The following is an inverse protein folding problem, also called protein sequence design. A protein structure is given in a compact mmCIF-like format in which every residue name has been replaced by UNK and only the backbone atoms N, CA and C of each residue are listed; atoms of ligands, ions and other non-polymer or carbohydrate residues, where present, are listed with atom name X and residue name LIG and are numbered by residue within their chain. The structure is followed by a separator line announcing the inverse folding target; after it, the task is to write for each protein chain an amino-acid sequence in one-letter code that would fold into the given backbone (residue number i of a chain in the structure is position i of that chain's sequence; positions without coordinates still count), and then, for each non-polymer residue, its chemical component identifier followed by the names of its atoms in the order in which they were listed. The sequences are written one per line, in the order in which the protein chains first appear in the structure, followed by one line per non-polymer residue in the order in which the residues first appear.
data_IF_116921459156
#
_entry.id   IF_116921459156
#
_cell.length_a   1.000
_cell.length_b   1.000
_cell.length_c   1.000
_cell.angle_alpha   90.00
_cell.angle_beta   90.00
_cell.angle_gamma   90.00
#
_symmetry.space_group_name_H-M   'P 1'
#
loop_
_entity.id
_entity.type
_entity.pdbx_description
1 polymer ?
#
# COMPACT_ATOMS: atom_id res chain seq x y z
N UNK A 1 -9.88 16.18 0.60
CA UNK A 1 -8.99 14.86 0.64
C UNK A 1 -8.10 14.38 -0.06
N UNK A 2 -7.15 14.20 -0.12
CA UNK A 2 -6.51 13.21 -1.17
C UNK A 2 -6.49 11.41 -1.10
N UNK A 3 -7.17 10.54 -1.55
CA UNK A 3 -6.96 8.86 -1.21
C UNK A 3 -6.35 8.40 -2.27
N UNK A 4 -4.81 7.78 -2.18
CA UNK A 4 -4.70 6.73 -2.96
C UNK A 4 -5.28 5.69 -3.15
N UNK A 5 -6.31 5.41 -3.89
CA UNK A 5 -6.92 4.17 -4.38
C UNK A 5 -6.15 3.22 -5.10
N UNK A 6 -5.38 2.12 -5.72
CA UNK A 6 -4.63 1.52 -5.97
C UNK A 6 -4.64 -0.09 -5.51
N UNK A 7 -3.99 -0.76 -6.27
CA UNK A 7 -3.25 -1.80 -6.27
C UNK A 7 -1.51 -1.99 -5.78
N UNK A 8 -1.16 -2.86 -5.32
CA UNK A 8 -0.43 -2.83 -3.99
C UNK A 8 0.38 -4.84 -3.97
N UNK A 9 1.56 -5.03 -4.24
CA UNK A 9 2.06 -5.73 -4.02
C UNK A 9 1.74 -6.74 -2.71
N UNK A 10 1.48 -7.38 -2.16
CA UNK A 10 1.30 -7.85 -1.10
C UNK A 10 3.00 -8.73 -0.41
N UNK A 11 3.05 -8.52 0.90
CA UNK A 11 4.89 -8.98 1.23
C UNK A 11 4.20 -9.62 2.28
N UNK A 12 3.48 -10.25 2.94
CA UNK A 12 3.79 -11.01 3.62
C UNK A 12 2.65 -12.17 3.22
N UNK A 13 2.78 -13.72 3.70
CA UNK A 13 2.48 -14.62 3.27
C UNK A 13 1.05 -15.21 3.83
N UNK A 14 0.57 -14.39 4.57
CA UNK A 14 -0.58 -14.44 5.46
C UNK A 14 -1.86 -13.84 4.22
N UNK A 15 -1.38 -13.05 3.24
CA UNK A 15 -2.16 -12.19 2.84
C UNK A 15 -3.05 -12.64 1.77
N UNK A 16 -3.13 -12.64 0.98
CA UNK A 16 -4.58 -13.21 -0.36
C UNK A 16 -4.67 -12.13 -0.84
N UNK A 17 -5.17 -12.61 -2.65
CA UNK A 17 -5.32 -11.68 -3.25
C UNK A 17 -7.01 -10.74 -3.16
N UNK A 18 -6.57 -9.32 -3.46
CA UNK A 18 -8.07 -9.05 -2.83
C UNK A 18 -7.98 -8.35 -1.10
N UNK A 19 -6.84 -8.70 -0.83
CA UNK A 19 -7.09 -7.85 0.63
C UNK A 19 -6.54 -6.79 0.59
N UNK A 20 -7.48 -5.58 1.60
CA UNK A 20 -7.17 -4.46 1.80
C UNK A 20 -5.89 -4.18 2.37
N UNK A 21 -5.49 -3.52 2.12
CA UNK A 21 -4.16 -2.94 2.57
C UNK A 21 -4.54 -1.25 3.07
N UNK A 22 -4.41 -1.12 4.58
CA UNK A 22 -4.63 0.47 5.25
C UNK A 22 -3.29 0.97 5.41
N UNK A 23 -2.98 2.05 4.69
CA UNK A 23 -1.46 2.43 5.17
C UNK A 23 -1.57 3.13 6.28
N UNK A 24 -0.43 2.84 7.05
CA UNK A 24 -0.23 4.25 8.53
C UNK A 24 1.11 4.00 8.41
N UNK A 25 1.69 3.84 7.87
CA UNK A 25 3.62 4.40 8.18
C UNK A 25 3.69 3.60 6.01
N UNK A 26 5.11 4.55 5.55
CA UNK A 26 5.27 4.91 4.90
C UNK A 26 6.90 4.46 4.68
N UNK A 27 7.49 3.74 3.86
CA UNK A 27 8.94 3.87 3.47
C UNK A 27 8.88 4.63 1.86
N UNK A 28 10.02 5.43 2.06
CA UNK A 28 10.15 6.32 0.99
C UNK A 28 11.36 5.72 0.24
N UNK A 29 11.41 5.10 -1.11
CA UNK A 29 12.03 4.65 -1.60
C UNK A 29 11.67 4.68 -3.06
N UNK A 30 10.95 5.74 -3.25
CA UNK A 30 10.40 6.80 -4.41
C UNK A 30 11.37 7.90 -4.91
N UNK A 31 11.66 8.57 -3.79
CA UNK A 31 13.32 9.22 -4.22
C UNK A 31 12.81 10.92 -5.10
N UNK A 32 11.31 10.85 -5.73
CA UNK A 32 11.46 11.89 -6.44
C UNK A 32 11.02 13.17 -5.80
N UNK A 33 10.71 12.96 -4.51
CA UNK A 33 10.76 14.35 -3.30
C UNK A 33 11.67 14.28 -2.15
N UNK A 34 12.99 13.75 -2.94
CA UNK A 34 13.89 13.90 -1.21
C UNK A 34 14.26 15.09 -0.64
N UNK A 35 14.72 15.64 -2.21
CA UNK A 35 15.42 17.35 -2.03
C UNK A 35 14.26 18.01 -1.03
N UNK A 36 12.93 18.19 -1.57
CA UNK A 36 11.97 18.79 -1.21
C UNK A 36 11.38 18.26 0.33
N UNK A 37 11.48 17.14 0.74
CA UNK A 37 10.64 16.83 1.52
C UNK A 37 11.87 15.45 2.36
N UNK A 38 13.09 15.66 2.76
CA UNK A 38 13.73 14.76 3.18
C UNK A 38 13.20 13.63 4.19
N UNK A 39 14.29 12.45 3.60
CA UNK A 39 13.14 11.08 4.08
C UNK A 39 13.44 11.05 5.33
N UNK A 40 14.17 11.48 6.06
CA UNK A 40 13.93 11.56 7.97
C UNK A 40 12.30 12.18 8.14
N UNK A 41 12.07 12.74 7.26
CA UNK A 41 10.84 13.66 7.91
C UNK A 41 9.60 12.73 7.70
N UNK A 42 8.80 12.73 9.14
CA UNK A 42 7.94 11.53 9.36
C UNK A 42 7.10 12.12 8.74
N UNK A 43 5.46 11.43 7.82
CA UNK A 43 4.75 11.58 7.40
C UNK A 43 3.52 10.93 8.38
N UNK A 44 2.68 11.50 9.01
CA UNK A 44 1.92 10.99 10.29
C UNK A 44 0.16 10.46 9.45
N UNK A 45 0.04 9.09 9.95
CA UNK A 45 -1.10 9.43 9.31
C UNK A 45 -1.93 10.37 9.94
N UNK A 46 -3.76 10.51 9.57
CA UNK A 46 -4.60 11.07 9.45
C UNK A 46 -5.51 10.62 10.57
N UNK A 47 -6.16 10.83 11.80
CA UNK A 47 -6.41 9.82 12.83
C UNK A 47 -8.09 9.76 11.91
N UNK A 48 -8.59 10.87 11.37
CA UNK A 48 -10.50 10.85 10.53
C UNK A 48 -9.97 10.44 9.49
N UNK A 49 -9.01 10.26 8.49
CA UNK A 49 -8.84 9.38 6.94
C UNK A 49 -8.84 8.41 7.52
N UNK A 50 -7.79 8.00 8.48
CA UNK A 50 -8.07 5.88 8.62
C UNK A 50 -9.02 5.37 9.41
N UNK A 51 -9.59 5.97 10.52
CA UNK A 51 -11.24 5.74 10.35
C UNK A 51 -12.37 5.88 9.61
N UNK A 52 -12.08 6.69 8.26
CA UNK A 52 -13.19 6.95 7.57
C UNK A 52 -12.82 5.75 6.54
N UNK A 53 -11.47 5.55 6.00
CA UNK A 53 -10.79 4.28 5.22
C UNK A 53 -11.53 2.84 5.86
N UNK A 54 -11.33 2.98 6.98
CA UNK A 54 -11.53 2.10 7.99
C UNK A 54 -13.05 1.44 8.05
N UNK A 55 -14.26 2.32 8.12
CA UNK A 55 -15.32 2.11 8.31
C UNK A 55 -16.06 1.85 7.00
N UNK A 56 -15.47 2.60 5.89
CA UNK A 56 -15.66 2.59 4.69
C UNK A 56 -15.57 0.85 4.26
N UNK A 57 -14.93 0.19 4.18
CA UNK A 57 -14.34 -1.09 4.10
C UNK A 57 -15.11 -1.65 4.81
N UNK A 58 -15.61 -1.63 6.26
CA UNK A 58 -16.89 -2.08 6.72
C UNK A 58 -18.17 -2.07 6.21
N UNK A 59 -18.23 -0.68 5.91
CA UNK A 59 -19.60 -1.15 4.96
C UNK A 59 -19.77 -1.25 3.79
N UNK A 60 -19.00 -1.23 3.05
CA UNK A 60 -19.07 -1.82 1.88
C UNK A 60 -18.91 -3.21 1.82
N UNK A 61 -18.16 -4.11 2.27
CA UNK A 61 -17.50 -5.67 2.74
C UNK A 61 -18.85 -6.28 3.56
N UNK A 62 -19.35 -4.93 4.56
CA UNK A 62 -20.45 -6.03 5.69
C UNK A 62 -19.97 -6.66 6.73
N UNK A 63 -18.23 -6.41 6.58
CA UNK A 63 -17.57 -7.19 7.65
C UNK A 63 -17.78 -6.08 9.08
N UNK A 64 -17.11 -6.89 10.21
CA UNK A 64 -16.97 -5.81 11.35
C UNK A 64 -15.55 -6.59 12.05
N UNK A 65 -15.26 -5.80 13.29
CA UNK A 65 -14.24 -6.46 14.34
C UNK A 65 -13.40 -7.61 13.77
N UNK A 66 -13.39 -8.79 14.17
CA UNK A 66 -12.17 -9.79 13.43
C UNK A 66 -12.36 -10.27 11.98
N UNK A 67 -13.62 -10.06 11.74
CA UNK A 67 -13.84 -10.82 10.44
C UNK A 67 -13.36 -9.78 9.15
N UNK A 68 -13.43 -8.20 9.28
CA UNK A 68 -12.71 -7.17 8.94
C UNK A 68 -10.92 -7.26 9.01
N UNK A 69 -10.73 -7.64 9.94
CA UNK A 69 -9.01 -8.06 9.83
C UNK A 69 -8.64 -9.10 9.16
N UNK A 70 -9.67 -9.97 8.90
CA UNK A 70 -9.08 -11.32 7.92
C UNK A 70 -8.81 -10.49 6.28
N UNK A 71 -9.82 -9.59 6.26
CA UNK A 71 -9.21 -8.94 4.66
C UNK A 71 -8.51 -7.77 4.92
N UNK A 72 -8.44 -6.87 5.62
CA UNK A 72 -8.30 -5.63 5.42
C UNK A 72 -6.68 -5.64 6.86
N UNK A 73 -5.65 -5.33 6.62
CA UNK A 73 -4.63 -5.43 7.36
C UNK A 73 -3.82 -3.55 7.19
N UNK A 74 -3.86 -3.35 8.03
CA UNK A 74 -2.90 -1.79 8.52
C UNK A 74 -1.78 -2.20 8.53
N UNK A 75 -0.85 -1.65 7.86
CA UNK A 75 0.97 -1.89 8.16
C UNK A 75 1.32 -0.94 6.99
N UNK A 76 2.31 -0.42 7.59
CA UNK A 76 3.64 -0.02 6.59
C UNK A 76 3.85 -0.43 4.83
N UNK A 77 3.44 0.64 4.07
CA UNK A 77 3.77 0.90 2.59
C UNK A 77 4.97 1.09 2.16
N UNK A 78 5.61 0.32 1.46
CA UNK A 78 6.86 1.00 1.17
C UNK A 78 6.37 0.99 -0.82
N UNK A 79 6.91 2.31 -0.92
CA UNK A 79 6.65 3.23 -2.39
C UNK A 79 7.98 3.18 -2.81
N UNK A 80 8.43 2.65 -4.12
CA UNK A 80 9.13 2.37 -4.65
C UNK A 80 9.74 2.79 -6.56
N UNK A 81 10.45 3.45 -7.00
CA UNK A 81 10.53 3.93 -8.34
C UNK A 81 11.04 3.40 -9.35
N UNK A 82 11.45 1.82 -8.57
CA UNK A 82 11.77 0.51 -10.23
C UNK A 82 10.36 -0.20 -10.09
N UNK A 83 9.49 -0.35 -10.94
CA UNK A 83 8.81 -1.63 -11.47
C UNK A 83 9.54 -2.76 -11.26
N UNK A 84 10.89 -3.05 -11.65
CA UNK A 84 11.44 -4.80 -11.83
C UNK A 84 12.46 -4.69 -10.77
N UNK A 85 12.10 -4.05 -9.39
CA UNK A 85 13.11 -4.51 -8.30
C UNK A 85 12.96 -5.87 -7.81
N UNK A 86 12.22 -6.73 -8.75
CA UNK A 86 12.16 -8.18 -8.24
C UNK A 86 13.47 -8.87 -9.20
N UNK A 87 13.96 -8.09 -10.23
CA UNK A 87 14.81 -8.78 -10.97
C UNK A 87 16.62 -8.18 -10.66
N UNK A 88 16.25 -7.30 -9.66
CA UNK A 88 17.93 -7.18 -8.96
C UNK A 88 18.46 -7.38 -8.35
N UNK A 89 19.19 -7.60 -7.37
CA UNK A 89 19.86 -8.16 -6.03
C UNK A 89 18.75 -7.94 -4.86
N UNK A 90 18.28 -8.36 -4.53
CA UNK A 90 17.05 -8.18 -3.26
C UNK A 90 17.12 -8.17 -1.97
N UNK A 91 18.68 -8.23 -1.97
CA UNK A 91 19.23 -8.41 -0.52
C UNK A 91 18.96 -6.97 0.22
N UNK A 92 19.45 -5.96 -0.35
CA UNK A 92 19.14 -4.75 0.19
C UNK A 92 17.65 -4.10 -0.03
N UNK A 93 16.98 -4.50 -0.77
CA UNK A 93 15.78 -3.65 -0.56
C UNK A 93 14.80 -4.57 0.57
N UNK A 94 15.08 -5.90 0.32
CA UNK A 94 14.37 -7.21 1.02
C UNK A 94 14.82 -6.77 2.65
N UNK A 95 16.07 -6.61 3.14
CA UNK A 95 16.65 -6.28 4.54
C UNK A 95 15.24 -4.93 5.14
N UNK A 96 15.14 -3.76 3.82
CA UNK A 96 14.73 -2.78 4.24
C UNK A 96 13.05 -3.03 4.07
N UNK A 97 12.63 -3.41 3.41
CA UNK A 97 10.91 -3.96 3.73
C UNK A 97 11.14 -4.75 5.29
N UNK A 98 11.80 -5.80 5.69
CA UNK A 98 11.32 -6.22 6.31
C UNK A 98 11.81 -5.53 7.65
N UNK A 99 12.90 -4.56 8.14
CA UNK A 99 13.19 -4.03 9.05
C UNK A 99 12.07 -2.77 8.98
N UNK A 100 11.54 -2.43 8.25
CA UNK A 100 10.01 -0.61 7.76
C UNK A 100 8.61 -2.05 8.43
N UNK A 101 8.78 -3.36 8.81
CA UNK A 101 7.98 -4.39 8.71
C UNK A 101 7.01 -3.67 7.39
N UNK A 102 7.37 -3.26 6.44
CA UNK A 102 6.52 -3.14 5.50
C UNK A 102 5.12 -4.49 5.30
N UNK A 103 4.18 -3.90 4.67
CA UNK A 103 3.33 -5.50 4.15
C UNK A 103 3.04 -5.43 2.80
N UNK A 104 2.98 -3.98 2.38
CA UNK A 104 3.01 -3.69 0.85
C UNK A 104 4.00 -3.36 0.18
N UNK A 105 4.03 -3.12 -1.06
CA UNK A 105 4.88 -2.55 -1.92
C UNK A 105 3.97 -1.73 -3.04
N UNK A 106 4.12 -0.62 -3.21
CA UNK A 106 3.70 0.11 -4.59
C UNK A 106 4.52 0.93 -4.94
N UNK A 107 3.78 1.93 -5.88
CA UNK A 107 4.93 2.90 -6.96
C UNK A 107 4.15 4.59 -6.42
N UNK A 108 3.21 4.66 -5.52
CA UNK A 108 2.43 6.20 -5.66
C UNK A 108 2.38 6.52 -4.49
N UNK A 109 2.01 5.57 -3.19
CA UNK A 109 1.50 5.99 -2.00
C UNK A 109 1.92 6.93 -1.26
N UNK A 110 3.60 6.55 -1.01
CA UNK A 110 3.96 7.48 -0.39
C UNK A 110 4.25 9.33 -0.94
N UNK A 111 4.11 8.79 -2.13
CA UNK A 111 4.47 10.26 -3.07
C UNK A 111 3.46 11.10 -2.93
N UNK A 112 2.17 10.40 -2.73
CA UNK A 112 0.70 11.14 -2.58
C UNK A 112 0.73 11.82 -1.11
N UNK A 113 0.67 10.87 -0.37
CA UNK A 113 0.60 11.14 1.16
C UNK A 113 2.01 12.21 1.21
N UNK A 114 2.95 12.33 0.66
CA UNK A 114 3.87 13.56 0.93
C UNK A 114 3.61 14.17 0.24
N UNK A 115 2.88 14.55 -0.81
CA UNK A 115 2.47 15.76 -1.29
C UNK A 115 1.47 16.52 -0.77
N UNK A 116 0.58 15.27 -0.10
CA UNK A 116 -0.26 15.90 1.18
C UNK A 116 -0.01 16.47 2.17
N UNK A 117 0.74 16.10 2.70
CA UNK A 117 1.52 16.72 3.63
C UNK A 117 2.23 17.78 3.56
N UNK A 118 3.03 18.07 2.48
CA UNK A 118 3.33 19.30 1.87
C UNK A 118 2.40 20.78 1.51
N UNK A 119 1.17 20.16 1.36
CA UNK A 119 0.14 20.99 0.63
C UNK A 119 -0.97 21.68 1.49
N UNK A 120 -0.75 20.70 2.79
CA UNK A 120 -1.65 20.64 4.06
C UNK A 120 -3.08 20.57 3.53
N UNK A 121 -2.90 19.12 2.67
CA UNK A 121 -4.07 18.63 2.30
C UNK A 121 -4.53 17.01 2.50
N UNK A 122 -5.95 16.80 3.75
CA UNK A 122 -5.80 16.24 4.10
C UNK A 122 -5.82 14.27 3.06
N UNK A 123 -4.80 13.25 3.75
CA UNK A 123 -4.65 12.60 2.67
C UNK A 123 -4.65 10.68 3.38
N UNK A 124 -4.83 9.79 2.64
CA UNK A 124 -4.62 8.30 2.87
C UNK A 124 -4.64 7.76 1.90
N UNK A 125 -4.59 6.14 2.16
CA UNK A 125 -4.35 5.34 1.33
C UNK A 125 -4.81 4.38 1.61
N UNK A 126 -5.69 3.17 0.79
CA UNK A 126 -6.30 2.18 0.69
C UNK A 126 -5.92 1.12 -0.41
N UNK A 127 -5.12 -0.10 -0.46
CA UNK A 127 -4.50 -0.26 -1.25
C UNK A 127 -5.69 -1.62 -1.45
N UNK A 128 -5.57 -2.50 -2.49
CA UNK A 128 -6.00 -3.62 -2.84
C UNK A 128 -4.84 -4.61 -3.04
N UNK A 129 -4.40 -6.29 -2.50
CA UNK A 129 -3.36 -6.97 -2.84
C UNK A 129 -3.80 -7.65 -4.36
N UNK A 130 -2.51 -7.21 -4.83
CA UNK A 130 -3.20 -7.58 -6.61
C UNK A 130 -2.19 -9.02 -7.06
N UNK A 131 -1.48 -9.04 -5.95
CA UNK A 131 0.09 -9.96 -6.53
C UNK A 131 0.71 -10.44 -5.21
N UNK A 132 1.90 -11.05 -5.03
CA UNK A 132 2.84 -11.58 -4.21
C UNK A 132 4.27 -11.99 -4.35
N UNK A 133 4.92 -11.25 -5.32
CA UNK A 133 6.09 -11.47 -5.48
C UNK A 133 6.87 -12.48 -5.22
N UNK A 134 7.40 -12.03 -3.24
CA UNK A 134 7.53 -12.89 -2.87
C UNK A 134 7.82 -14.65 -2.22
N UNK A 135 6.14 -14.71 -3.11
CA UNK A 135 5.72 -15.62 -2.72
C UNK A 135 5.39 -16.71 -3.69
N UNK A 136 5.64 -16.22 -4.96
CA UNK A 136 5.71 -16.88 -6.01
C UNK A 136 4.46 -16.95 -7.39
N UNK A 137 3.94 -15.80 -6.61
CA UNK A 137 3.05 -15.28 -7.17
C UNK A 137 2.83 -14.02 -8.23
N UNK A 138 3.70 -13.86 -8.96
CA UNK A 138 3.60 -12.96 -10.03
C UNK A 138 3.01 -12.25 -10.75
N UNK A 139 2.86 -11.39 -11.10
CA UNK A 139 1.38 -11.00 -11.82
C UNK A 139 2.47 -10.99 -13.63
N UNK A 140 1.74 -12.11 -14.30
CA UNK A 140 2.01 -11.65 -15.44
C UNK A 140 1.42 -11.04 -16.01
N UNK A 141 1.51 -10.56 -17.69
CA UNK A 141 0.68 -9.48 -18.19
C UNK A 141 -0.94 -9.90 -18.61
N UNK A 142 -1.56 -9.67 -17.80
CA UNK A 142 -3.32 -10.29 -18.72
C UNK A 142 -4.01 -10.17 -16.99
N UNK A 143 -3.31 -10.97 -16.20
CA UNK A 143 -4.09 -11.13 -15.37
C UNK A 143 -4.26 -10.07 -14.23
N UNK A 144 -3.74 -8.75 -14.19
CA UNK A 144 -4.28 -7.56 -13.43
C UNK A 144 -5.58 -7.44 -14.37
N UNK A 145 -6.23 -7.81 -15.79
CA UNK A 145 -7.44 -7.26 -16.61
C UNK A 145 -8.41 -7.87 -15.33
N UNK A 146 -8.33 -9.29 -15.80
CA UNK A 146 -9.42 -10.07 -14.43
C UNK A 146 -9.57 -10.15 -13.19
N UNK A 147 -8.34 -9.48 -12.40
CA UNK A 147 -8.40 -8.77 -10.91
C UNK A 147 -9.55 -7.88 -10.91
N UNK A 148 -8.76 -6.70 -11.92
CA UNK A 148 -9.54 -5.33 -11.87
C UNK A 148 -11.14 -5.63 -12.25
N UNK A 149 -11.23 -6.73 -13.31
CA UNK A 149 -13.14 -6.97 -13.48
C UNK A 149 -13.34 -7.36 -12.28
N UNK A 150 -13.42 -8.42 -11.78
CA UNK A 150 -14.02 -8.87 -9.99
C UNK A 150 -13.88 -7.73 -8.81
N UNK A 151 -12.80 -7.23 -8.71
CA UNK A 151 -12.97 -6.46 -7.80
C UNK A 151 -13.29 -4.96 -7.36
N UNK A 152 -13.52 -3.73 -8.74
CA UNK A 152 -14.05 -2.62 -9.58
C UNK A 152 -15.14 -3.16 -9.55
N UNK A 153 -15.93 -3.88 -9.50
CA UNK A 153 -17.16 -4.33 -10.17
C UNK A 153 -18.19 -4.74 -9.03
N UNK A 154 -17.40 -5.32 -7.91
CA UNK A 154 -18.07 -5.37 -6.51
C UNK A 154 -18.37 -4.05 -5.77
#
# INVERSE_FOLDING_TARGET
AWVMLGHCAGLRNTQALGDYVLAHAYVREDHVLDDDLPVWVPIPPLAEIQVALQEAVAEVTGLSGYDLKRIMRTGTVATIDNRNWELRDQRGPVQRLSQSRAIALDMESATIAANGFRFRVPYGTLLCVSDKPLHGELKLPGMATEFYKRQVAQ
#
